data_IF_207854526955
#
_entry.id   IF_207854526955
#
_cell.length_a   1.000
_cell.length_b   1.000
_cell.length_c   1.000
_cell.angle_alpha   90.00
_cell.angle_beta   90.00
_cell.angle_gamma   90.00
#
_symmetry.space_group_name_H-M   'P 1'
#
loop_
_entity.id
_entity.type
_entity.pdbx_description
1 polymer ?
#
# COMPACT_ATOMS: atom_id res chain seq x y z
N UNK A 1 3.79 -13.08 -0.97
CA UNK A 1 4.61 -12.38 -1.24
C UNK A 1 3.92 -10.97 -0.67
N UNK A 2 4.60 -10.53 -0.16
CA UNK A 2 3.81 -9.10 0.61
C UNK A 2 4.86 -7.40 0.01
N UNK A 3 3.94 -7.07 -0.07
CA UNK A 3 4.30 -5.19 -0.53
C UNK A 3 3.87 -4.20 -0.08
N UNK A 4 4.61 -2.91 0.48
CA UNK A 4 4.01 -2.05 1.09
C UNK A 4 4.30 -0.67 -0.27
N UNK A 5 3.03 -0.22 -0.50
CA UNK A 5 2.81 0.92 -1.61
C UNK A 5 2.20 2.16 -0.40
N UNK A 6 3.23 3.10 -0.92
CA UNK A 6 2.86 4.41 0.21
C UNK A 6 3.03 5.55 -0.72
N UNK A 7 2.58 6.78 0.14
CA UNK A 7 2.71 7.78 -0.90
C UNK A 7 4.21 8.71 0.03
N UNK A 8 4.36 8.43 0.92
CA UNK A 8 5.81 8.21 1.16
C UNK A 8 7.05 8.39 0.79
N UNK A 9 8.13 9.04 0.78
CA UNK A 9 9.17 8.36 -0.33
C UNK A 9 10.15 6.85 0.30
N UNK A 10 10.31 6.35 -0.69
CA UNK A 10 10.81 5.07 -0.73
C UNK A 10 11.76 5.16 0.47
N UNK A 11 12.71 5.61 0.49
CA UNK A 11 13.80 6.00 2.03
C UNK A 11 13.07 5.88 3.08
N UNK A 12 12.49 7.12 3.25
CA UNK A 12 11.52 6.89 4.15
C UNK A 12 10.29 5.73 4.94
N UNK A 13 9.65 5.46 4.05
CA UNK A 13 9.00 4.56 3.99
C UNK A 13 10.02 2.68 4.47
N UNK A 14 11.12 2.83 4.14
CA UNK A 14 12.16 1.94 4.41
C UNK A 14 12.62 1.67 6.00
N UNK A 15 12.90 3.13 6.28
CA UNK A 15 13.76 3.63 7.63
C UNK A 15 12.46 3.31 8.33
N UNK A 16 11.11 3.66 8.73
CA UNK A 16 10.11 3.70 9.04
C UNK A 16 9.58 1.89 9.57
N UNK A 17 9.77 1.37 8.54
CA UNK A 17 9.41 -0.20 8.87
C UNK A 17 10.50 -0.76 9.45
N UNK A 18 11.76 -0.56 9.07
CA UNK A 18 13.23 -1.34 9.95
C UNK A 18 12.77 -1.12 11.40
N UNK A 19 12.09 0.51 11.47
CA UNK A 19 12.02 0.63 13.05
C UNK A 19 11.30 -0.02 13.60
N UNK A 20 10.33 -0.31 12.75
CA UNK A 20 8.91 -1.52 13.22
C UNK A 20 8.97 -2.44 13.27
N UNK A 21 10.75 -3.38 12.87
CA UNK A 21 10.41 -5.01 12.50
C UNK A 21 9.69 -5.13 11.27
N UNK A 22 9.65 -4.68 10.32
CA UNK A 22 8.49 -5.20 10.08
C UNK A 22 9.07 -5.21 8.22
N UNK A 23 9.92 -4.21 8.15
CA UNK A 23 10.70 -4.39 6.96
C UNK A 23 11.19 -5.65 6.00
N UNK A 24 11.68 -6.23 7.01
CA UNK A 24 12.02 -8.43 6.55
C UNK A 24 11.09 -9.00 6.08
N UNK A 25 10.05 -8.19 6.48
CA UNK A 25 8.51 -9.25 6.15
C UNK A 25 8.22 -8.72 4.50
N UNK A 26 8.61 -7.71 4.35
CA UNK A 26 7.80 -6.86 2.92
C UNK A 26 9.30 -7.52 1.45
N UNK A 27 8.41 -8.24 0.53
CA UNK A 27 9.21 -8.23 -0.07
C UNK A 27 9.29 -7.25 -1.52
N UNK A 28 8.33 -6.05 -1.26
CA UNK A 28 8.69 -4.90 -1.73
C UNK A 28 7.77 -3.80 -0.94
N UNK A 29 8.80 -2.89 -1.12
CA UNK A 29 8.52 -1.47 -1.24
C UNK A 29 8.32 -0.61 -2.22
N UNK A 30 7.11 0.13 -2.13
CA UNK A 30 7.24 1.17 -3.25
C UNK A 30 6.52 2.85 -2.68
N UNK A 31 7.70 3.54 -2.80
CA UNK A 31 7.09 5.01 -1.97
C UNK A 31 6.80 6.08 -3.43
N UNK A 32 6.60 7.14 -3.17
CA UNK A 32 6.13 7.74 -4.31
C UNK A 32 6.97 8.49 -5.29
N UNK A 33 8.44 8.28 -5.42
CA UNK A 33 9.47 8.29 -5.91
C UNK A 33 9.71 7.14 -7.05
N UNK A 34 9.16 6.12 -7.02
CA UNK A 34 9.29 5.15 -7.86
C UNK A 34 8.01 5.01 -8.73
N UNK A 35 6.45 6.10 -8.48
CA UNK A 35 5.80 5.74 -9.49
C UNK A 35 5.84 7.28 -10.06
N UNK A 36 5.08 7.56 -11.38
CA UNK A 36 4.60 8.41 -11.80
C UNK A 36 3.63 9.62 -11.81
N UNK A 37 2.41 8.88 -10.82
CA UNK A 37 1.05 9.19 -10.37
C UNK A 37 0.78 8.79 -9.15
N UNK A 38 0.38 9.47 -8.14
CA UNK A 38 0.41 9.06 -6.73
C UNK A 38 -1.01 8.82 -6.44
N UNK A 39 -1.30 7.92 -5.31
CA UNK A 39 -2.65 7.63 -5.42
C UNK A 39 -3.77 9.05 -5.25
N UNK A 40 -4.69 9.19 -5.38
CA UNK A 40 -5.62 7.85 -5.84
C UNK A 40 -5.53 7.15 -7.46
N UNK A 41 -4.38 7.50 -8.02
CA UNK A 41 -3.97 6.88 -9.35
C UNK A 41 -3.47 5.57 -9.03
N UNK A 42 -3.76 4.38 -9.72
CA UNK A 42 -3.51 3.11 -9.54
C UNK A 42 -1.87 2.44 -9.86
N UNK A 43 -1.09 3.36 -9.90
CA UNK A 43 0.04 3.49 -10.54
C UNK A 43 0.65 2.93 -9.22
N UNK A 44 0.72 2.93 -7.73
CA UNK A 44 1.69 2.75 -6.75
C UNK A 44 1.25 1.07 -6.77
N UNK A 45 -0.22 0.66 -6.79
CA UNK A 45 -0.41 -0.80 -6.33
C UNK A 45 -0.17 -1.54 -7.65
N UNK A 46 -0.59 -1.40 -8.71
CA UNK A 46 0.29 -1.90 -9.94
C UNK A 46 1.48 -2.17 -10.27
N UNK A 47 2.27 -1.27 -9.40
CA UNK A 47 3.88 -1.40 -9.41
C UNK A 47 4.30 -1.79 -8.31
N UNK A 48 3.14 -2.22 -7.25
CA UNK A 48 4.03 -3.49 -6.39
C UNK A 48 3.42 -5.10 -6.93
N UNK A 49 2.26 -4.92 -7.69
CA UNK A 49 1.97 -6.30 -7.98
C UNK A 49 2.60 -6.84 -9.24
N UNK A 50 3.13 -5.77 -9.82
CA UNK A 50 4.07 -6.37 -10.98
C UNK A 50 6.05 -6.53 -10.12
N UNK A 51 6.19 -5.93 -9.33
CA UNK A 51 7.34 -6.13 -8.45
C UNK A 51 7.36 -7.20 -7.90
N UNK A 52 6.27 -7.93 -7.50
CA UNK A 52 5.87 -8.89 -6.67
C UNK A 52 6.11 -10.14 -7.94
N UNK A 53 5.68 -9.68 -9.30
CA UNK A 53 5.55 -10.80 -10.00
C UNK A 53 4.07 -11.80 -10.26
N UNK A 54 2.89 -10.96 -9.32
CA UNK A 54 1.80 -11.00 -9.23
C UNK A 54 0.60 -10.86 -10.10
N UNK A 55 -0.24 -11.34 -10.24
CA UNK A 55 -1.86 -10.62 -11.38
C UNK A 55 -2.33 -9.81 -10.39
N UNK A 56 -2.80 -8.22 -10.72
CA UNK A 56 -3.32 -7.82 -9.53
C UNK A 56 -4.76 -8.41 -9.14
N UNK A 57 -5.63 -8.88 -10.41
CA UNK A 57 -6.63 -9.77 -9.68
C UNK A 57 -6.42 -10.58 -8.68
N UNK A 58 -5.26 -11.15 -8.69
CA UNK A 58 -5.51 -12.25 -7.63
C UNK A 58 -4.68 -11.27 -6.18
N UNK A 59 -4.42 -10.31 -6.33
CA UNK A 59 -3.44 -9.27 -5.12
C UNK A 59 -5.19 -8.40 -3.79
N UNK A 60 -4.79 -8.58 -2.99
CA UNK A 60 -5.44 -7.73 -2.25
C UNK A 60 -4.49 -6.73 -1.49
N UNK A 61 -5.67 -5.62 -1.48
CA UNK A 61 -4.87 -4.64 -0.79
C UNK A 61 -5.35 -4.44 0.49
N UNK A 62 -4.72 -3.97 1.73
CA UNK A 62 -4.97 -3.61 3.02
C UNK A 62 -4.70 -1.78 2.91
N UNK A 63 -5.61 -1.08 3.19
CA UNK A 63 -6.22 0.28 3.01
C UNK A 63 -7.04 0.87 3.90
N UNK A 64 -6.57 2.52 5.04
CA UNK A 64 -7.14 2.97 5.77
C UNK A 64 -7.58 3.96 5.20
N UNK A 65 -7.53 4.77 4.08
CA UNK A 65 -7.52 5.88 3.35
C UNK A 65 -8.72 5.90 2.04
N UNK A 66 -9.58 7.07 1.72
CA UNK A 66 -10.22 6.84 0.76
C UNK A 66 -9.73 6.44 -0.49
N UNK A 67 -8.54 7.73 -0.71
CA UNK A 67 -7.55 7.60 -1.33
C UNK A 67 -7.23 6.33 -2.12
N UNK A 68 -6.36 5.79 -1.09
CA UNK A 68 -6.00 4.23 -1.38
C UNK A 68 -6.98 3.05 -1.64
N UNK A 69 -7.85 3.32 -1.13
CA UNK A 69 -9.43 2.70 -1.64
C UNK A 69 -9.63 2.81 -3.15
N UNK A 70 -9.67 3.74 -3.11
CA UNK A 70 -10.11 4.52 -5.04
C UNK A 70 -8.70 3.75 -5.88
N UNK A 71 -7.52 4.19 -5.17
CA UNK A 71 -6.23 3.35 -5.86
C UNK A 71 -6.60 2.15 -6.18
N UNK A 72 -6.65 1.58 -5.33
CA UNK A 72 -6.93 -0.38 -5.43
C UNK A 72 -7.86 -0.47 -6.34
N UNK A 73 -8.93 0.12 -6.61
CA UNK A 73 -10.48 -0.15 -7.39
C UNK A 73 -10.14 -0.11 -9.23
N UNK A 74 -9.01 1.35 -8.97
CA UNK A 74 -8.44 1.96 -10.45
C UNK A 74 -7.92 0.56 -11.03
N UNK A 75 -6.59 0.39 -10.07
CA UNK A 75 -5.78 -0.94 -10.49
C UNK A 75 -6.59 -2.26 -10.48
N UNK A 76 -7.72 -2.49 -10.28
CA UNK A 76 -8.72 -3.78 -10.70
C UNK A 76 -8.13 -5.00 -9.03
N UNK A 77 -7.53 -4.05 -8.13
CA UNK A 77 -7.61 -5.17 -7.13
C UNK A 77 -8.33 -4.94 -6.06
N UNK A 78 -8.65 -5.67 -5.64
CA UNK A 78 -10.09 -6.61 -4.63
C UNK A 78 -9.02 -5.56 -3.09
N UNK A 79 -9.88 -4.29 -2.14
CA UNK A 79 -9.68 -3.79 -0.92
C UNK A 79 -10.14 -4.04 -0.09
N UNK A 80 -9.96 -4.31 1.06
CA UNK A 80 -10.36 -4.23 2.39
C UNK A 80 -9.82 -2.79 3.31
N UNK A 81 -10.83 -1.79 3.74
CA UNK A 81 -10.96 -1.14 4.29
C UNK A 81 -10.86 -1.50 5.82
N UNK A 82 -9.37 -1.14 6.51
CA UNK A 82 -8.83 -1.91 7.75
C UNK A 82 -9.80 -1.29 8.95
N UNK A 83 -10.52 -0.09 8.72
CA UNK A 83 -11.56 0.53 9.52
C UNK A 83 -12.46 -0.07 9.60
N UNK A 84 -12.96 -0.70 8.53
CA UNK A 84 -14.74 -1.61 8.74
C UNK A 84 -13.86 -2.80 9.49
N UNK A 85 -13.25 -3.75 8.86
CA UNK A 85 -12.84 -5.42 9.47
C UNK A 85 -11.75 -4.97 11.12
N UNK A 86 -11.28 -4.56 11.37
CA UNK A 86 -10.47 -4.44 12.94
C UNK A 86 -11.30 -3.00 13.64
N UNK A 87 -12.38 -2.57 13.07
CA UNK A 87 -13.10 -1.14 13.83
C UNK A 87 -12.08 -0.47 14.58
N UNK A 88 -11.22 0.54 13.60
CA UNK A 88 -10.20 0.83 13.85
C UNK A 88 -11.05 2.18 14.05
N UNK A 89 -11.04 3.56 15.17
CA UNK A 89 -11.06 4.39 15.40
C UNK A 89 -9.73 5.26 15.01
N UNK A 90 -10.42 7.11 14.18
CA UNK A 90 -9.32 8.24 14.01
C UNK A 90 -8.67 8.50 15.57
N UNK A 91 -9.51 8.32 16.81
CA UNK A 91 -8.92 8.67 18.04
C UNK A 91 -7.83 8.46 18.17
N UNK A 92 -6.88 7.31 17.77
CA UNK A 92 -5.57 6.92 18.05
C UNK A 92 -4.76 7.49 17.68
N UNK A 93 -4.72 8.10 16.22
CA UNK A 93 -4.27 9.26 15.39
C UNK A 93 -3.88 10.47 15.61
N UNK A 94 -4.67 10.97 16.56
CA UNK A 94 -4.44 12.67 17.11
C UNK A 94 -3.13 13.03 17.51
#
# INVERSE_FOLDING_TARGET
>A
PMAVGTGAYTEEATRILTLCGLASYMDVIVGADQVKNPKPAPDTFLYCARRMGANPARCIVFEDAPLGLLAAERAGIPAIDVHQVLNITNDYFL
#
